data_IF_210911151177
#
_entry.id   IF_210911151177
#
_cell.length_a   1.000
_cell.length_b   1.000
_cell.length_c   1.000
_cell.angle_alpha   90.00
_cell.angle_beta   90.00
_cell.angle_gamma   90.00
#
_symmetry.space_group_name_H-M   'P 1'
#
loop_
_entity.id
_entity.type
_entity.pdbx_description
1 polymer ?
#
# COMPACT_ATOMS: atom_id res chain seq x y z
N UNK A 1 -1.74 0.79 -4.98
CA UNK A 1 -2.06 1.56 -3.85
C UNK A 1 -2.11 1.85 -2.50
N UNK A 2 -3.07 0.54 -2.38
CA UNK A 2 -3.36 0.40 -0.82
C UNK A 2 -2.85 -1.10 -0.24
N UNK A 3 -2.03 -1.83 -1.11
CA UNK A 3 -1.81 -3.09 -0.61
C UNK A 3 -0.53 -3.11 0.65
N UNK A 4 0.51 -1.96 0.36
CA UNK A 4 1.89 -1.74 0.79
C UNK A 4 2.09 -0.91 1.95
N UNK A 5 0.67 -0.06 1.91
CA UNK A 5 0.93 1.18 3.09
C UNK A 5 0.41 0.77 4.45
N UNK A 6 -0.59 0.06 4.80
CA UNK A 6 -1.01 -0.45 5.90
C UNK A 6 -0.14 -1.23 6.72
N UNK A 7 0.87 -1.87 6.26
CA UNK A 7 1.98 -3.14 7.03
C UNK A 7 3.25 -2.19 7.33
N UNK A 8 3.30 -1.35 6.49
CA UNK A 8 4.65 -0.35 6.65
C UNK A 8 3.88 0.42 7.78
N UNK A 9 3.12 1.07 7.90
CA UNK A 9 2.84 2.17 8.86
C UNK A 9 3.01 1.63 10.22
N UNK A 10 2.44 0.14 10.09
CA UNK A 10 2.37 -0.55 11.45
C UNK A 10 3.55 -0.82 12.18
N UNK A 11 4.12 -1.62 11.27
CA UNK A 11 6.15 -1.53 11.26
C UNK A 11 6.64 -0.43 11.92
N UNK A 12 6.11 0.62 11.69
CA UNK A 12 7.13 2.40 11.68
C UNK A 12 6.65 2.47 12.96
N UNK A 13 5.60 2.51 13.52
CA UNK A 13 4.77 2.59 14.72
C UNK A 13 5.25 1.57 16.11
N UNK A 14 5.71 0.81 15.35
CA UNK A 14 6.16 -0.93 16.27
C UNK A 14 7.25 -0.26 17.00
N UNK A 15 8.08 0.06 16.09
CA UNK A 15 9.75 0.23 15.41
C UNK A 15 9.91 1.58 16.90
N UNK A 16 9.11 2.70 16.51
CA UNK A 16 9.36 3.48 17.63
C UNK A 16 8.61 3.55 18.75
N UNK A 17 7.77 2.46 19.25
CA UNK A 17 7.31 2.43 19.97
C UNK A 17 8.56 1.75 20.76
N UNK A 18 9.37 0.16 20.55
CA UNK A 18 10.24 -0.45 20.63
C UNK A 18 11.52 0.32 21.12
N UNK A 19 11.61 1.82 20.65
CA UNK A 19 13.10 2.24 20.14
C UNK A 19 12.63 3.12 21.82
N UNK A 20 11.48 3.69 21.76
CA UNK A 20 11.20 4.41 22.98
C UNK A 20 10.59 3.40 24.89
N UNK A 21 11.58 2.28 24.23
CA UNK A 21 10.80 1.72 25.45
C UNK A 21 9.83 0.96 25.67
N UNK A 22 8.50 0.94 24.80
CA UNK A 22 7.12 0.98 25.01
C UNK A 22 7.09 -0.87 25.00
N UNK A 23 6.45 -1.75 25.52
CA UNK A 23 5.65 -2.82 25.41
C UNK A 23 5.05 -2.66 24.00
N UNK A 24 5.40 -3.86 22.97
CA UNK A 24 4.91 -4.04 21.82
C UNK A 24 3.12 -3.77 22.00
N UNK A 25 2.60 -4.55 22.98
CA UNK A 25 1.34 -4.54 23.11
C UNK A 25 0.81 -3.50 23.70
N UNK A 26 1.21 -2.69 24.70
CA UNK A 26 0.82 -1.39 24.33
C UNK A 26 0.74 -0.69 23.34
N UNK A 27 2.28 -0.85 22.12
CA UNK A 27 1.88 0.04 21.11
C UNK A 27 0.76 -0.39 19.95
N UNK A 28 0.45 -1.47 20.66
CA UNK A 28 -0.55 -2.47 18.88
C UNK A 28 -2.08 -1.81 19.63
N UNK A 29 -2.14 -1.76 20.96
CA UNK A 29 -3.37 -1.48 21.36
C UNK A 29 -3.63 0.45 20.99
N UNK A 30 -2.63 0.70 21.36
CA UNK A 30 -2.48 2.62 20.96
C UNK A 30 -2.79 2.60 19.14
N UNK A 31 -1.73 1.49 18.56
CA UNK A 31 -2.05 1.70 16.91
C UNK A 31 -3.87 1.90 16.67
N UNK A 32 -4.46 0.27 17.35
CA UNK A 32 -6.06 0.16 16.95
C UNK A 32 -6.51 1.23 17.13
N UNK A 33 -5.96 2.22 18.01
CA UNK A 33 -7.40 3.27 18.67
C UNK A 33 -8.04 4.59 17.30
N UNK A 34 -7.17 4.41 16.79
CA UNK A 34 -6.50 5.70 15.85
C UNK A 34 -7.90 5.83 14.75
N UNK A 35 -7.85 4.80 14.47
CA UNK A 35 -9.36 4.82 12.85
C UNK A 35 -10.24 3.42 13.78
N UNK A 36 -11.31 3.50 13.83
CA UNK A 36 -12.10 2.30 13.60
C UNK A 36 -12.74 1.99 12.52
N UNK A 37 -12.91 2.56 11.64
CA UNK A 37 -13.32 2.57 10.12
C UNK A 37 -12.62 1.88 9.33
N UNK A 38 -11.30 1.42 8.98
CA UNK A 38 -10.30 1.03 7.90
C UNK A 38 -10.37 -0.64 8.76
N UNK A 39 -10.63 -1.56 7.90
CA UNK A 39 -10.18 -2.74 7.51
C UNK A 39 -9.12 -3.18 8.23
N UNK A 40 -8.20 -2.51 7.81
CA UNK A 40 -6.95 -3.09 8.24
C UNK A 40 -6.97 -2.91 9.96
N UNK A 41 -7.49 -2.21 10.67
CA UNK A 41 -7.21 -1.93 12.24
C UNK A 41 -8.36 -2.70 12.62
N UNK A 42 -9.24 -3.12 12.48
CA UNK A 42 -10.38 -4.49 12.54
C UNK A 42 -9.38 -5.74 12.49
N UNK A 43 -9.04 -6.02 11.40
CA UNK A 43 -8.46 -7.12 11.45
C UNK A 43 -6.93 -7.15 12.65
N UNK A 44 -6.24 -6.32 13.05
CA UNK A 44 -5.53 -6.02 14.07
C UNK A 44 -5.79 -6.14 15.15
N UNK A 45 -7.32 -5.66 15.36
CA UNK A 45 -7.63 -5.80 16.67
C UNK A 45 -8.34 -7.39 16.65
N UNK A 46 -9.06 -7.92 15.89
CA UNK A 46 -9.51 -9.62 16.10
C UNK A 46 -8.58 -10.41 15.79
N UNK A 47 -6.76 -10.48 15.05
CA UNK A 47 -5.98 -10.49 15.27
C UNK A 47 -5.48 -10.57 16.92
N UNK A 48 -5.10 -9.33 17.16
CA UNK A 48 -4.98 -9.18 18.80
C UNK A 48 -5.52 -10.31 20.01
N UNK A 49 -7.32 -9.92 19.66
CA UNK A 49 -8.06 -10.46 20.90
C UNK A 49 -7.79 -12.38 20.46
N UNK A 50 -7.99 -12.63 19.21
CA UNK A 50 -7.78 -14.19 18.71
C UNK A 50 -6.43 -14.69 19.42
N UNK A 51 -5.17 -13.78 19.80
CA UNK A 51 -4.18 -13.95 20.68
C UNK A 51 -4.27 -14.15 22.41
N UNK A 52 -5.01 -13.21 22.47
CA UNK A 52 -5.76 -12.96 24.31
C UNK A 52 -6.33 -14.05 24.41
N UNK A 53 -6.88 -14.86 23.75
CA UNK A 53 -8.05 -15.67 23.71
C UNK A 53 -7.16 -16.82 24.08
N UNK A 54 -5.60 -16.91 23.50
CA UNK A 54 -4.67 -18.15 23.39
C UNK A 54 -5.71 -18.89 22.14
N UNK A 55 -6.34 -18.91 21.37
CA UNK A 55 -6.57 -19.48 20.09
C UNK A 55 -5.67 -18.99 18.68
N UNK A 56 -5.62 -20.15 17.95
CA UNK A 56 -4.78 -19.79 16.45
C UNK A 56 -5.18 -18.79 15.81
N UNK A 57 -4.35 -17.59 15.43
CA UNK A 57 -5.39 -16.67 14.46
C UNK A 57 -4.86 -16.97 13.49
N UNK A 58 -4.53 -18.04 12.81
CA UNK A 58 -4.26 -18.75 11.00
C UNK A 58 -5.19 -18.50 10.47
N UNK A 59 -6.48 -18.45 11.01
CA UNK A 59 -8.08 -18.13 9.92
C UNK A 59 -8.18 -16.75 9.87
N UNK A 60 -7.36 -16.32 11.03
CA UNK A 60 -7.18 -14.90 9.86
C UNK A 60 -6.08 -13.72 9.59
N UNK A 61 -5.06 -14.68 9.07
CA UNK A 61 -4.07 -14.55 8.31
C UNK A 61 -3.97 -15.30 7.23
N UNK A 62 -4.74 -16.19 7.08
CA UNK A 62 -4.57 -17.31 6.06
C UNK A 62 -4.67 -16.36 4.67
N UNK A 63 -5.48 -15.41 4.69
CA UNK A 63 -5.90 -14.59 3.27
C UNK A 63 -5.36 -13.70 3.07
N UNK A 64 -4.70 -13.19 3.59
CA UNK A 64 -3.71 -11.80 3.64
C UNK A 64 -2.71 -12.35 2.53
N UNK A 65 -2.05 -11.25 2.01
CA UNK A 65 -0.60 -11.14 1.32
C UNK A 65 0.17 -12.04 1.77
N UNK A 66 1.14 -12.42 1.20
CA UNK A 66 2.77 -12.78 1.98
C UNK A 66 2.95 -11.92 2.22
N UNK A 67 3.44 -10.75 2.52
CA UNK A 67 4.11 -9.57 3.06
C UNK A 67 3.28 -9.26 4.62
N UNK A 68 2.35 -9.45 4.03
CA UNK A 68 1.45 -9.12 5.49
C UNK A 68 1.61 -10.12 6.90
N UNK A 69 1.30 -11.04 6.36
CA UNK A 69 1.09 -12.72 6.91
C UNK A 69 2.62 -12.52 7.79
N UNK A 70 4.00 -12.07 7.32
CA UNK A 70 4.99 -11.95 7.56
C UNK A 70 4.99 -11.04 8.38
N UNK A 71 4.63 -9.91 8.28
CA UNK A 71 4.63 -8.58 9.43
C UNK A 71 3.79 -9.35 10.68
N UNK A 72 2.79 -10.28 10.53
CA UNK A 72 1.68 -10.60 11.60
C UNK A 72 2.37 -11.80 12.34
N UNK A 73 3.06 -12.62 11.85
CA UNK A 73 4.54 -13.73 12.57
C UNK A 73 5.03 -13.01 13.18
N UNK A 74 6.28 -11.72 12.35
CA UNK A 74 7.13 -10.83 13.33
C UNK A 74 6.65 -10.65 14.59
N UNK A 75 5.24 -9.86 14.29
CA UNK A 75 4.49 -9.34 15.59
C UNK A 75 4.33 -10.76 16.80
N UNK A 76 3.89 -11.71 16.08
CA UNK A 76 3.53 -12.66 17.10
C UNK A 76 5.09 -13.33 17.59
N UNK A 77 5.70 -13.52 17.42
CA UNK A 77 6.91 -13.37 17.63
C UNK A 77 7.31 -12.18 19.04
N UNK A 78 7.24 -11.44 18.79
CA UNK A 78 7.51 -10.12 19.70
C UNK A 78 6.42 -10.62 20.76
N UNK A 79 5.41 -10.56 20.56
CA UNK A 79 4.44 -10.68 21.81
C UNK A 79 4.96 -11.93 22.52
N UNK A 80 5.37 -13.00 22.48
CA UNK A 80 6.29 -13.66 22.92
C UNK A 80 7.34 -14.03 23.96
N UNK A 81 7.62 -12.37 23.74
CA UNK A 81 9.09 -11.97 23.80
C UNK A 81 10.34 -12.22 23.41
N UNK A 82 10.10 -12.84 22.27
CA UNK A 82 11.56 -12.55 21.30
C UNK A 82 11.90 -11.85 20.80
N UNK A 83 13.46 -11.12 21.02
CA UNK A 83 14.02 -10.05 20.18
C UNK A 83 13.50 -10.02 18.86
N UNK A 84 12.85 -9.19 17.87
CA UNK A 84 12.33 -8.98 17.15
C UNK A 84 12.60 -7.46 16.09
N UNK A 85 13.17 -6.57 16.73
CA UNK A 85 13.75 -4.87 16.61
C UNK A 85 14.49 -5.14 15.26
N UNK A 86 15.74 -6.10 14.66
CA UNK A 86 16.04 -6.49 13.94
C UNK A 86 15.52 -6.73 12.82
N UNK A 87 14.90 -7.78 12.79
CA UNK A 87 13.78 -8.56 11.93
C UNK A 87 13.33 -7.10 11.63
N UNK A 88 12.09 -6.22 12.20
CA UNK A 88 11.36 -5.32 11.78
C UNK A 88 12.27 -4.64 10.64
N UNK A 89 13.20 -4.04 11.27
CA UNK A 89 13.97 -3.19 10.35
C UNK A 89 14.26 -3.64 8.98
N UNK A 90 14.71 -5.07 8.72
CA UNK A 90 15.05 -5.17 7.72
C UNK A 90 13.55 -6.16 6.77
N UNK A 91 12.43 -5.83 7.45
CA UNK A 91 11.14 -5.73 6.66
C UNK A 91 10.77 -4.59 6.18
N UNK A 92 10.86 -3.53 7.26
CA UNK A 92 10.75 -2.26 7.13
C UNK A 92 11.01 -1.54 5.81
N UNK A 93 12.69 -2.25 5.79
CA UNK A 93 13.59 -1.63 4.17
C UNK A 93 13.26 -2.59 3.02
N UNK A 94 12.97 -3.65 3.21
CA UNK A 94 12.34 -4.57 2.28
C UNK A 94 11.41 -3.65 1.35
N UNK A 95 10.50 -3.64 2.20
CA UNK A 95 8.86 -3.12 2.23
C UNK A 95 9.08 -1.61 1.39
N UNK A 96 9.71 -0.33 1.69
CA UNK A 96 10.34 0.50 1.33
C UNK A 96 10.75 0.74 0.03
N UNK A 97 11.58 -0.54 -0.42
CA UNK A 97 12.08 -1.01 -1.79
C UNK A 97 11.11 -1.45 -2.70
N UNK A 98 10.10 -1.93 -1.94
CA UNK A 98 9.21 -2.97 -3.07
C UNK A 98 7.98 -1.99 -3.39
N UNK A 99 7.87 -0.20 -2.45
CA UNK A 99 6.92 0.49 -2.39
C UNK A 99 7.93 1.36 -3.68
N UNK A 100 9.23 1.52 -3.44
CA UNK A 100 9.40 2.42 -4.49
C UNK A 100 9.68 1.93 -5.50
N UNK A 101 9.48 0.67 -6.21
CA UNK A 101 9.97 0.24 -7.21
C UNK A 101 8.15 0.28 -7.90
N UNK A 102 7.51 -0.11 -6.79
CA UNK A 102 5.70 0.20 -7.42
C UNK A 102 5.97 1.25 -8.11
N UNK A 103 6.22 2.39 -7.27
CA UNK A 103 6.14 3.74 -7.53
C UNK A 103 6.67 4.02 -8.95
N UNK A 104 8.63 3.70 -9.76
CA UNK A 104 8.88 3.86 -10.73
C UNK A 104 7.85 2.78 -11.39
N UNK A 105 7.28 2.02 -11.47
CA UNK A 105 6.99 1.33 -12.57
C UNK A 105 5.47 2.06 -12.87
N UNK A 106 5.16 2.49 -11.98
CA UNK A 106 3.49 3.69 -12.16
C UNK A 106 3.77 4.55 -13.21
N UNK A 107 5.03 5.41 -12.55
CA UNK A 107 5.33 6.45 -13.38
C UNK A 107 6.19 6.23 -14.94
N UNK A 108 6.31 5.62 -15.03
CA UNK A 108 7.26 4.60 -16.14
C UNK A 108 5.94 4.98 -17.01
N UNK A 109 4.63 4.05 -16.34
CA UNK A 109 3.51 3.84 -17.62
C UNK A 109 2.46 5.46 -17.38
N UNK A 110 2.97 6.36 -17.05
CA UNK A 110 2.31 7.75 -16.88
C UNK A 110 2.12 8.42 -18.29
N UNK A 111 3.51 8.66 -18.60
CA UNK A 111 3.35 9.38 -20.35
C UNK A 111 2.85 8.64 -20.98
N UNK A 112 2.56 7.39 -21.48
CA UNK A 112 1.56 6.82 -22.20
C UNK A 112 0.31 7.18 -21.97
N UNK A 113 0.06 7.13 -20.62
CA UNK A 113 -1.44 7.02 -20.01
C UNK A 113 -1.66 8.74 -20.55
N UNK A 114 -1.06 9.39 -20.85
CA UNK A 114 -1.18 11.16 -20.51
C UNK A 114 -1.28 11.30 -22.64
N UNK A 115 -0.16 10.25 -23.15
CA UNK A 115 -0.55 10.75 -24.85
C UNK A 115 -1.97 10.08 -25.24
N UNK A 116 -2.49 9.48 -24.70
CA UNK A 116 -3.33 8.58 -25.17
C UNK A 116 -4.74 10.00 -25.30
N UNK A 117 -4.81 10.61 -24.15
CA UNK A 117 -6.03 11.20 -24.84
C UNK A 117 -5.34 13.03 -25.33
N UNK A 118 -3.80 13.25 -25.54
CA UNK A 118 -3.46 13.96 -26.37
C UNK A 118 -3.36 13.57 -27.66
N UNK A 119 -3.18 12.64 -28.27
CA UNK A 119 -3.57 11.99 -29.50
C UNK A 119 -4.96 12.25 -29.84
N UNK A 120 -5.78 12.35 -29.31
CA UNK A 120 -7.24 12.25 -29.07
C UNK A 120 -7.89 13.95 -29.99
N UNK A 121 -6.94 14.50 -29.06
CA UNK A 121 -7.21 15.67 -29.44
C UNK A 121 -6.61 16.47 -30.78
N UNK A 122 -5.53 15.87 -30.77
CA UNK A 122 -4.43 16.14 -31.75
C UNK A 122 -4.71 15.85 -33.56
N UNK A 123 -5.08 14.53 -33.21
CA UNK A 123 -5.53 14.06 -34.89
C UNK A 123 -7.09 14.58 -35.26
N UNK A 124 -7.93 14.45 -34.79
CA UNK A 124 -9.03 15.91 -35.11
C UNK A 124 -8.81 17.00 -34.98
N UNK A 125 -8.29 17.77 -34.95
CA UNK A 125 -7.44 18.96 -34.86
C UNK A 125 -6.83 18.84 -36.35
N UNK A 126 -5.76 18.26 -36.23
CA UNK A 126 -4.89 18.17 -37.98
C UNK A 126 -5.59 17.76 -39.36
N UNK A 127 -6.62 16.75 -38.50
CA UNK A 127 -7.50 16.27 -39.80
C UNK A 127 -8.37 17.40 -40.43
N UNK A 128 -8.68 18.10 -39.40
CA UNK A 128 -9.34 19.52 -39.65
C UNK A 128 -8.33 20.69 -40.33
N UNK A 129 -7.41 20.91 -40.21
CA UNK A 129 -6.48 21.48 -40.60
C UNK A 129 -6.04 21.21 -42.17
N UNK A 130 -5.51 20.05 -42.16
CA UNK A 130 -5.30 19.46 -43.64
C UNK A 130 -6.56 19.34 -44.30
N UNK A 131 -7.64 18.79 -44.34
CA UNK A 131 -9.15 18.75 -45.09
C UNK A 131 -9.80 19.79 -45.21
N UNK A 132 -10.01 20.64 -43.95
CA UNK A 132 -10.52 21.85 -43.73
C UNK A 132 -10.49 22.66 -44.78
N UNK A 133 -9.35 23.06 -45.72
CA UNK A 133 -9.32 24.22 -47.09
C UNK A 133 -9.90 23.15 -48.28
N UNK A 134 -9.84 22.01 -48.39
CA UNK A 134 -10.25 21.20 -49.08
C UNK A 134 -11.35 20.82 -49.35
N UNK A 135 -12.20 20.77 -48.11
CA UNK A 135 -14.05 20.78 -48.14
C UNK A 135 -14.13 21.97 -48.40
N UNK A 136 -13.90 23.25 -47.83
CA UNK A 136 -14.32 24.53 -48.21
C UNK A 136 -14.20 25.03 -49.24
N UNK A 137 -13.06 24.53 -50.58
CA UNK A 137 -13.21 24.93 -52.02
C UNK A 137 -14.64 23.84 -52.51
N UNK A 138 -14.48 22.61 -51.66
CA UNK A 138 -15.77 21.63 -52.59
C UNK A 138 -17.01 22.33 -52.44
N UNK A 139 -17.04 22.48 -51.43
CA UNK A 139 -18.66 22.89 -51.19
C UNK A 139 -18.56 24.48 -51.03
N UNK A 140 -18.09 25.41 -51.87
CA UNK A 140 -18.05 26.76 -52.82
C UNK A 140 -18.65 26.56 -53.76
N UNK A 141 -18.11 25.38 -54.61
CA UNK A 141 -18.53 25.25 -55.66
C UNK A 141 -19.84 24.51 -56.18
#
# INVERSE_FOLDING_TARGET
METLAPPIELLMEVRFGLEKGTSLKTTLQNYTQQDASSPWYQQIRLWLQLLELGRSPLPAVSQMSPLRRQCFELLEMGLRGEPIYQQICLLETDLHELAALEIEEFVATLPIKSLIPLLFLQFPAFLALLLGPFLSQLLAN
#
